data_IF_013082427977
#
_entry.id   IF_013082427977
#
_cell.length_a   1.000
_cell.length_b   1.000
_cell.length_c   1.000
_cell.angle_alpha   90.00
_cell.angle_beta   90.00
_cell.angle_gamma   90.00
#
_symmetry.space_group_name_H-M   'P 1'
#
loop_
_entity.id
_entity.type
_entity.pdbx_description
1 polymer ?
#
# COMPACT_ATOMS: atom_id res chain seq x y z
N UNK A 1 11.21 -3.79 -29.87
CA UNK A 1 10.51 -4.21 -27.90
C UNK A 1 9.26 -4.25 -27.95
N UNK A 2 8.48 -5.32 -27.51
CA UNK A 2 6.91 -5.39 -27.59
C UNK A 2 6.77 -5.38 -26.02
N UNK A 3 6.26 -4.42 -25.84
CA UNK A 3 5.58 -3.95 -24.50
C UNK A 3 4.90 -4.71 -23.92
N UNK A 4 5.49 -5.38 -22.79
CA UNK A 4 4.38 -6.29 -21.94
C UNK A 4 2.85 -5.50 -21.22
N UNK A 5 1.54 -5.95 -21.40
CA UNK A 5 0.94 -4.77 -20.44
C UNK A 5 1.23 -5.42 -18.75
N UNK A 6 0.81 -4.00 -18.16
CA UNK A 6 0.98 -3.65 -16.83
C UNK A 6 -0.17 -5.31 -16.02
N UNK A 7 0.16 -5.83 -15.57
CA UNK A 7 0.09 -6.75 -15.08
C UNK A 7 0.15 -7.21 -13.35
N UNK A 8 -0.84 -6.95 -12.27
CA UNK A 8 0.28 -7.71 -10.83
C UNK A 8 -1.34 -7.40 -10.27
N UNK A 9 -1.45 -9.03 -10.28
CA UNK A 9 -3.22 -9.12 -9.60
C UNK A 9 -2.59 -9.61 -8.26
N UNK A 10 -3.84 -9.20 -7.87
CA UNK A 10 -4.17 -9.01 -6.25
C UNK A 10 -5.13 -9.49 -5.68
N UNK A 11 -5.73 -9.95 -4.34
CA UNK A 11 -6.72 -9.77 -3.89
C UNK A 11 -6.89 -8.90 -2.45
N UNK A 12 -8.03 -8.05 -2.47
CA UNK A 12 -8.42 -7.28 -1.34
C UNK A 12 -9.25 -8.04 -0.33
N UNK A 13 -8.80 -7.80 1.18
CA UNK A 13 -9.29 -8.37 2.14
C UNK A 13 -9.19 -7.47 3.24
N UNK A 14 -10.69 -7.21 4.02
CA UNK A 14 -11.09 -6.68 5.24
C UNK A 14 -10.99 -7.17 6.49
N UNK A 15 -10.16 -7.30 7.39
CA UNK A 15 -10.33 -7.85 8.99
C UNK A 15 -11.29 -7.30 9.52
N UNK A 16 -11.96 -7.78 10.26
CA UNK A 16 -13.05 -7.29 10.73
C UNK A 16 -12.56 -7.81 12.30
N UNK A 17 -12.11 -6.71 13.52
CA UNK A 17 -11.84 -7.04 14.68
C UNK A 17 -12.45 -6.71 15.67
N UNK A 18 -12.80 -6.63 16.59
CA UNK A 18 -13.39 -6.20 17.99
C UNK A 18 -12.78 -5.88 19.06
N UNK A 19 -12.91 -5.00 19.73
CA UNK A 19 -11.89 -4.26 20.84
C UNK A 19 -13.05 -4.10 22.32
N UNK A 20 -12.98 -4.27 23.21
CA UNK A 20 -13.41 -4.00 24.56
C UNK A 20 -13.82 -2.68 24.71
N UNK A 21 -13.09 -1.74 24.23
CA UNK A 21 -12.34 -0.52 24.25
C UNK A 21 -12.69 0.27 23.50
N UNK A 22 -13.28 1.99 23.00
CA UNK A 22 -12.83 2.40 22.05
C UNK A 22 -11.68 2.37 21.61
N UNK A 23 -11.31 2.56 20.32
CA UNK A 23 -9.86 2.37 19.28
C UNK A 23 -8.98 3.93 19.67
N UNK A 24 -7.63 3.57 20.49
CA UNK A 24 -7.12 4.10 20.86
C UNK A 24 -5.79 3.96 20.05
N UNK A 25 -6.20 4.22 18.33
CA UNK A 25 -4.87 4.19 18.03
C UNK A 25 -4.32 5.54 16.97
N UNK A 26 -3.55 6.40 16.58
CA UNK A 26 -3.73 7.10 15.97
C UNK A 26 -3.69 7.34 14.46
N UNK A 27 -4.11 8.54 14.02
CA UNK A 27 -4.93 8.46 12.67
C UNK A 27 -4.00 7.93 11.83
N UNK A 28 -3.31 7.62 11.89
CA UNK A 28 -2.22 6.47 10.57
C UNK A 28 -1.74 5.45 11.54
N UNK A 29 -2.48 3.95 11.74
CA UNK A 29 -1.99 2.97 12.46
C UNK A 29 -1.34 2.16 11.78
N UNK A 30 -0.89 2.33 10.60
CA UNK A 30 -0.49 1.23 10.04
C UNK A 30 1.19 0.83 10.25
N UNK A 31 1.37 1.73 10.58
CA UNK A 31 3.04 1.87 11.22
C UNK A 31 2.96 0.85 12.75
N UNK A 32 2.03 0.99 13.57
CA UNK A 32 1.86 -0.04 14.47
C UNK A 32 1.41 -1.35 13.89
N UNK A 33 0.32 -1.68 13.39
CA UNK A 33 -0.10 -2.76 12.84
C UNK A 33 0.98 -3.65 11.89
N UNK A 34 1.08 -2.87 11.12
CA UNK A 34 2.85 -3.48 10.08
C UNK A 34 3.80 -3.69 11.46
N UNK A 35 3.72 -3.05 12.34
CA UNK A 35 4.72 -3.84 13.14
C UNK A 35 4.63 -5.02 14.16
N UNK A 36 3.67 -4.82 14.79
CA UNK A 36 2.60 -6.01 14.93
C UNK A 36 2.25 -7.69 14.36
N UNK A 37 1.96 -7.34 13.00
CA UNK A 37 2.25 -8.05 11.83
C UNK A 37 3.60 -8.76 11.94
N UNK A 38 4.20 -8.01 11.23
CA UNK A 38 5.89 -8.83 10.95
C UNK A 38 6.63 -9.35 12.20
N UNK A 39 5.91 -8.95 13.40
CA UNK A 39 6.44 -9.70 14.71
C UNK A 39 6.18 -10.60 14.66
N UNK A 40 4.80 -11.07 14.96
CA UNK A 40 3.86 -12.01 14.93
C UNK A 40 3.90 -12.65 13.47
N UNK A 41 4.15 -13.02 12.54
CA UNK A 41 4.40 -13.60 11.09
C UNK A 41 5.90 -14.32 11.47
N UNK A 42 6.43 -13.50 11.97
CA UNK A 42 7.92 -13.93 12.21
C UNK A 42 7.84 -15.43 13.08
N UNK A 43 7.15 -14.73 14.20
CA UNK A 43 6.98 -16.00 15.28
C UNK A 43 6.30 -17.35 14.93
N UNK A 44 4.95 -16.81 14.20
CA UNK A 44 4.56 -18.24 13.67
C UNK A 44 5.48 -18.52 12.66
N UNK A 45 6.36 -18.64 11.96
CA UNK A 45 6.87 -19.43 10.86
C UNK A 45 8.43 -19.52 11.41
N UNK A 46 9.18 -19.30 11.74
CA UNK A 46 10.37 -18.96 12.02
C UNK A 46 10.98 -20.34 12.75
N UNK A 47 11.26 -21.71 12.23
CA UNK A 47 11.97 -22.56 12.64
C UNK A 47 13.41 -22.63 13.53
N UNK A 48 13.94 -21.55 12.19
CA UNK A 48 15.77 -22.06 12.70
C UNK A 48 15.81 -20.98 14.29
N UNK A 49 15.60 -19.75 14.92
CA UNK A 49 15.50 -19.10 15.60
C UNK A 49 16.98 -18.18 15.53
N UNK A 50 17.14 -17.26 16.18
CA UNK A 50 18.37 -16.57 16.68
C UNK A 50 19.38 -16.09 15.51
N UNK A 51 19.09 -16.81 14.50
CA UNK A 51 19.96 -16.38 12.91
C UNK A 51 19.18 -15.33 12.52
N UNK A 52 20.05 -14.47 12.00
CA UNK A 52 19.65 -13.10 11.58
C UNK A 52 18.74 -13.57 9.84
N UNK A 53 18.07 -13.20 9.76
CA UNK A 53 17.14 -13.45 7.93
C UNK A 53 17.97 -12.89 6.57
N UNK A 54 18.75 -12.30 6.96
CA UNK A 54 19.51 -12.18 5.44
C UNK A 54 20.80 -13.38 5.61
N UNK A 55 21.01 -14.07 6.39
CA UNK A 55 21.88 -15.34 6.77
C UNK A 55 21.60 -16.71 6.96
N UNK A 56 19.98 -16.46 6.70
CA UNK A 56 19.25 -17.65 6.88
C UNK A 56 19.27 -18.81 6.01
N UNK A 57 19.22 -20.14 6.07
CA UNK A 57 19.33 -20.94 4.88
C UNK A 57 18.02 -20.73 4.34
N UNK A 58 16.69 -20.52 4.75
CA UNK A 58 15.70 -20.68 4.47
C UNK A 58 15.07 -19.15 3.98
N UNK A 59 16.28 -18.02 3.36
CA UNK A 59 15.78 -16.83 2.78
C UNK A 59 14.76 -16.22 2.12
N UNK A 60 15.40 -17.36 0.92
CA UNK A 60 14.23 -16.96 -0.17
C UNK A 60 12.58 -18.20 -0.65
N UNK A 61 12.83 -18.87 0.79
CA UNK A 61 11.18 -19.47 1.02
C UNK A 61 10.42 -19.30 1.79
N UNK A 62 11.37 -19.09 3.14
CA UNK A 62 10.68 -18.51 3.79
C UNK A 62 9.39 -17.35 4.26
N UNK A 63 8.31 -17.77 4.41
CA UNK A 63 6.82 -16.94 4.53
C UNK A 63 7.30 -15.67 4.68
N UNK A 64 7.53 -15.74 6.31
CA UNK A 64 8.23 -14.28 6.54
C UNK A 64 9.35 -13.24 5.76
N UNK A 65 10.51 -13.82 5.38
CA UNK A 65 11.06 -13.22 4.42
C UNK A 65 10.64 -12.86 3.27
N UNK A 66 9.62 -13.78 2.32
CA UNK A 66 9.34 -13.12 1.60
C UNK A 66 8.22 -12.44 1.45
N UNK A 67 7.19 -12.41 2.19
CA UNK A 67 6.53 -11.15 2.87
C UNK A 67 6.75 -10.23 3.19
N UNK A 68 7.89 -10.18 4.18
CA UNK A 68 8.13 -9.12 4.66
C UNK A 68 9.54 -8.35 4.85
N UNK A 69 10.74 -9.31 4.77
CA UNK A 69 12.18 -8.72 4.18
C UNK A 69 12.11 -8.77 2.77
N UNK A 70 11.26 -9.10 1.96
CA UNK A 70 11.88 -9.02 0.64
C UNK A 70 13.36 -8.79 0.07
N UNK A 71 13.66 -10.02 0.29
CA UNK A 71 15.80 -9.65 -0.76
C UNK A 71 15.08 -10.04 -1.71
N UNK A 72 16.19 -8.79 -2.35
CA UNK A 72 15.74 -9.38 -3.63
C UNK A 72 16.58 -11.05 -4.57
N UNK A 73 16.06 -11.82 -5.57
CA UNK A 73 16.59 -13.13 -5.50
C UNK A 73 18.08 -12.86 -6.17
N UNK A 74 18.91 -13.70 -5.91
CA UNK A 74 19.96 -14.02 -6.49
C UNK A 74 20.21 -13.60 -7.70
N UNK A 75 20.81 -13.27 -8.70
CA UNK A 75 20.42 -12.81 -10.41
C UNK A 75 19.98 -11.81 -10.95
N UNK A 76 19.20 -11.16 -9.90
CA UNK A 76 18.19 -10.18 -10.54
C UNK A 76 19.14 -8.96 -11.16
N UNK A 77 18.36 -8.86 -12.53
CA UNK A 77 19.40 -7.99 -13.19
C UNK A 77 18.50 -6.12 -12.93
N UNK A 78 17.36 -5.99 -12.16
CA UNK A 78 17.35 -4.43 -11.17
C UNK A 78 17.29 -4.82 -10.32
N UNK A 79 17.88 -3.88 -9.45
CA UNK A 79 18.22 -3.41 -8.07
C UNK A 79 19.53 -3.63 -7.71
N UNK A 80 20.76 -3.10 -8.34
CA UNK A 80 21.68 -3.37 -8.05
C UNK A 80 21.93 -2.27 -7.19
N UNK A 81 21.41 -1.36 -6.47
CA UNK A 81 21.52 -0.56 -5.73
C UNK A 81 20.72 -0.56 -4.30
N UNK A 82 19.89 -1.53 -4.41
CA UNK A 82 18.69 -1.14 -3.21
C UNK A 82 18.54 -2.52 -2.34
N UNK A 83 18.36 -2.57 -1.08
CA UNK A 83 18.63 -3.54 -0.13
C UNK A 83 17.51 -4.66 -0.19
N UNK A 84 16.51 -4.41 -0.62
CA UNK A 84 14.72 -4.64 -0.61
C UNK A 84 13.93 -4.59 -1.63
N UNK A 85 13.42 -5.78 -2.42
CA UNK A 85 12.36 -5.42 -3.35
C UNK A 85 11.09 -4.77 -2.48
N UNK A 86 10.26 -4.40 -2.80
CA UNK A 86 8.87 -3.71 -2.10
C UNK A 86 8.09 -4.87 -1.60
N UNK A 87 7.75 -4.58 -1.12
CA UNK A 87 6.61 -5.57 -0.24
C UNK A 87 5.08 -5.69 -0.93
N UNK A 88 4.46 -7.10 -0.82
CA UNK A 88 4.00 -7.78 -2.00
C UNK A 88 2.77 -7.38 -1.20
N UNK A 89 2.81 -6.65 -0.39
CA UNK A 89 1.11 -5.95 0.48
C UNK A 89 1.26 -4.55 1.13
N UNK A 90 -0.02 -4.25 1.15
CA UNK A 90 -0.29 -2.86 1.40
C UNK A 90 -1.77 -3.03 2.76
N UNK A 91 -1.18 -2.15 3.38
CA UNK A 91 -2.13 -2.16 4.56
C UNK A 91 -3.08 -0.62 4.06
N UNK A 92 -4.23 -0.85 4.23
CA UNK A 92 -5.72 -0.14 4.55
C UNK A 92 -6.23 0.14 5.24
N UNK A 93 -6.53 1.66 5.79
CA UNK A 93 -7.63 1.51 7.55
C UNK A 93 -8.42 2.14 6.81
N UNK A 94 -9.98 1.56 6.96
CA UNK A 94 -11.37 1.99 6.36
C UNK A 94 -11.41 2.88 7.89
N UNK A 95 -11.92 4.11 7.45
CA UNK A 95 -12.53 5.33 7.91
C UNK A 95 -13.39 4.45 9.38
N UNK A 96 -12.74 4.84 10.60
CA UNK A 96 -13.55 4.25 11.64
C UNK A 96 -13.99 5.42 12.56
N UNK A 97 -15.38 4.92 13.44
CA UNK A 97 -15.45 6.22 14.46
C UNK A 97 -15.07 6.19 15.73
N UNK A 98 -14.32 7.24 16.00
CA UNK A 98 -13.88 7.43 17.80
C UNK A 98 -14.26 6.08 18.57
N UNK A 99 -15.54 6.50 18.98
CA UNK A 99 -16.33 5.66 19.49
C UNK A 99 -16.66 4.34 19.51
N UNK A 100 -16.40 3.51 18.35
CA UNK A 100 -16.28 2.29 17.80
C UNK A 100 -15.78 1.33 18.76
N UNK A 101 -16.19 0.17 18.73
CA UNK A 101 -15.87 -1.15 19.60
C UNK A 101 -15.10 -2.26 18.37
N UNK A 102 -15.87 -1.74 17.12
CA UNK A 102 -15.42 -2.44 15.64
C UNK A 102 -14.21 -1.97 15.14
N UNK A 103 -13.12 -2.88 14.32
CA UNK A 103 -12.05 -2.11 13.92
C UNK A 103 -11.89 -2.92 12.47
N UNK A 104 -11.92 -2.12 11.44
CA UNK A 104 -11.47 -3.12 10.42
C UNK A 104 -10.01 -2.49 9.67
N UNK A 105 -9.47 -3.57 9.25
CA UNK A 105 -8.03 -3.75 8.59
C UNK A 105 -8.38 -4.11 7.41
N UNK A 106 -7.82 -3.31 6.09
CA UNK A 106 -7.30 -4.24 4.72
C UNK A 106 -6.34 -4.43 4.23
N UNK A 107 -6.16 -5.46 3.97
CA UNK A 107 -4.68 -5.98 3.39
C UNK A 107 -4.76 -6.68 1.54
N UNK A 108 -3.95 -5.78 0.86
CA UNK A 108 -3.85 -6.38 -0.63
C UNK A 108 -2.57 -7.12 -0.74
N UNK A 109 -3.05 -7.96 -0.73
CA UNK A 109 -1.76 -8.75 -1.49
C UNK A 109 -1.44 -8.88 -2.84
N UNK A 110 -0.06 -8.68 -3.27
CA UNK A 110 0.14 -9.15 -4.59
C UNK A 110 0.69 -10.46 -5.39
N UNK A 111 0.56 -11.00 -6.46
CA UNK A 111 0.48 -11.86 -6.81
C UNK A 111 1.56 -12.96 -6.15
N UNK A 112 2.52 -13.38 -6.15
CA UNK A 112 2.87 -14.65 -5.17
C UNK A 112 2.69 -14.36 -3.99
N UNK A 113 2.06 -13.14 -3.62
CA UNK A 113 2.16 -13.28 -1.64
C UNK A 113 1.25 -14.13 -1.29
N UNK A 114 -0.10 -14.58 -2.33
CA UNK A 114 -1.65 -14.79 -2.10
C UNK A 114 -1.33 -16.07 -1.49
N UNK A 115 -0.01 -17.09 -1.71
CA UNK A 115 0.13 -18.21 -1.19
C UNK A 115 0.45 -18.77 0.30
N UNK A 116 0.88 -17.26 1.11
CA UNK A 116 1.30 -17.08 2.37
C UNK A 116 -0.19 -16.58 2.93
N UNK A 117 -1.66 -16.49 2.31
CA UNK A 117 -2.46 -15.67 3.17
C UNK A 117 -2.43 -16.47 4.30
N UNK A 118 -2.98 -17.82 4.50
CA UNK A 118 -3.61 -18.43 5.68
C UNK A 118 -2.43 -18.47 6.82
N UNK A 119 -1.03 -17.72 6.63
CA UNK A 119 0.03 -17.69 7.33
C UNK A 119 -0.21 -16.34 8.07
N UNK A 120 -0.73 -15.45 7.01
CA UNK A 120 -0.98 -13.74 7.45
C UNK A 120 -2.03 -13.68 8.20
N UNK A 121 -3.35 -14.45 8.06
CA UNK A 121 -4.67 -14.41 8.73
C UNK A 121 -4.19 -14.82 10.58
N UNK A 122 -3.22 -16.13 10.06
CA UNK A 122 -3.20 -16.42 11.71
C UNK A 122 -2.05 -15.70 12.19
N UNK A 123 -1.18 -14.93 11.37
CA UNK A 123 -0.15 -14.03 12.15
C UNK A 123 -0.94 -12.81 12.76
N UNK A 124 -2.40 -12.39 11.81
CA UNK A 124 -2.65 -10.89 12.06
C UNK A 124 -3.18 -11.28 13.18
N UNK A 125 -4.22 -12.12 13.58
CA UNK A 125 -5.00 -13.06 14.71
C UNK A 125 -3.73 -12.98 16.07
N UNK A 126 -3.20 -13.15 15.92
CA UNK A 126 -1.77 -13.77 17.12
C UNK A 126 -1.54 -11.86 17.15
N UNK A 127 -1.34 -10.94 16.66
CA UNK A 127 -1.02 -9.40 16.37
C UNK A 127 -2.21 -8.68 17.33
N UNK A 128 -3.26 -9.03 16.68
CA UNK A 128 -4.24 -8.53 17.33
C UNK A 128 -4.93 -8.87 19.11
N UNK A 129 -4.43 -10.19 19.03
CA UNK A 129 -4.34 -10.34 20.65
C UNK A 129 -3.20 -10.06 21.53
N UNK A 130 -2.40 -10.11 21.08
CA UNK A 130 -0.51 -9.29 21.64
C UNK A 130 -1.05 -8.28 21.83
N UNK A 131 -2.11 -7.15 20.99
CA UNK A 131 -2.24 -5.88 21.46
C UNK A 131 -1.35 -5.12 20.11
N UNK A 132 -1.82 -3.75 19.93
CA UNK A 132 -1.47 -2.89 18.68
C UNK A 132 -1.53 -1.67 19.59
N UNK A 133 -0.49 -1.01 19.02
CA UNK A 133 0.07 0.26 18.87
C UNK A 133 1.01 0.21 20.17
N UNK A 134 1.72 1.21 21.16
CA UNK A 134 2.11 1.58 22.68
C UNK A 134 1.26 1.39 23.44
N UNK A 135 0.11 1.35 23.71
CA UNK A 135 -0.97 0.81 24.99
C UNK A 135 -1.48 -0.52 24.64
N UNK A 136 -0.48 -0.92 23.19
CA UNK A 136 -0.92 -3.08 23.13
C UNK A 136 -2.53 -2.88 23.64
N UNK A 137 -3.58 -2.28 23.06
CA UNK A 137 -4.80 -2.47 22.76
C UNK A 137 -5.01 -3.81 21.65
N UNK A 138 -5.72 -4.28 22.71
CA UNK A 138 -5.96 -5.93 22.22
C UNK A 138 -7.68 -5.99 21.11
N UNK A 139 -7.26 -6.46 19.96
CA UNK A 139 -8.18 -6.89 19.08
C UNK A 139 -8.68 -8.13 18.52
N UNK A 140 -9.55 -8.74 19.26
CA UNK A 140 -9.99 -10.02 18.36
C UNK A 140 -10.64 -9.87 16.57
N UNK A 141 -9.80 -11.06 16.34
CA UNK A 141 -10.53 -11.25 14.65
C UNK A 141 -11.93 -12.21 14.33
N UNK A 142 -13.09 -11.10 14.46
CA UNK A 142 -14.66 -12.31 14.11
C UNK A 142 -14.63 -12.54 12.70
N UNK A 143 -14.28 -11.95 11.58
CA UNK A 143 -14.24 -12.52 10.28
C UNK A 143 -13.26 -11.54 9.62
N UNK A 144 -12.95 -12.45 7.90
CA UNK A 144 -12.47 -11.68 6.58
C UNK A 144 -13.72 -11.75 6.19
N UNK A 145 -13.28 -10.23 4.99
CA UNK A 145 -14.26 -10.56 3.82
C UNK A 145 -13.02 -10.22 2.69
N UNK A 146 -13.43 -10.95 1.57
CA UNK A 146 -12.53 -10.75 0.40
C UNK A 146 -13.50 -9.70 -0.38
N UNK A 147 -12.97 -8.73 -0.65
CA UNK A 147 -13.59 -7.51 -1.45
C UNK A 147 -13.21 -7.30 -2.81
N UNK A 148 -14.38 -8.19 -3.82
CA UNK A 148 -14.20 -8.05 -5.01
C UNK A 148 -14.51 -6.33 -6.00
N UNK A 149 -13.67 -6.17 -6.37
CA UNK A 149 -13.79 -4.78 -7.10
C UNK A 149 -14.75 -4.64 -7.85
N UNK A 150 -15.38 -6.04 -8.50
CA UNK A 150 -17.07 -5.77 -9.35
C UNK A 150 -18.47 -6.18 -8.54
N UNK A 151 -18.07 -7.51 -7.71
CA UNK A 151 -18.96 -7.90 -7.52
C UNK A 151 -19.34 -7.89 -5.75
N UNK A 152 -18.66 -7.30 -5.07
CA UNK A 152 -19.05 -6.81 -3.68
C UNK A 152 -18.18 -7.83 -2.60
N UNK A 153 -19.04 -8.02 -1.39
CA UNK A 153 -18.29 -8.37 0.24
C UNK A 153 -18.53 -9.88 -0.01
N UNK A 154 -17.61 -10.56 0.12
CA UNK A 154 -17.99 -12.27 0.53
C UNK A 154 -16.65 -12.56 2.07
N UNK A 155 -17.58 -13.18 2.56
CA UNK A 155 -17.06 -13.59 4.05
C UNK A 155 -16.35 -14.85 3.59
N UNK A 156 -14.92 -14.64 3.56
CA UNK A 156 -13.65 -15.80 3.36
C UNK A 156 -13.25 -16.66 4.87
N UNK A 157 -13.23 -15.72 5.98
CA UNK A 157 -13.12 -16.73 6.82
C UNK A 157 -13.90 -16.01 8.16
N UNK A 158 -14.02 -17.30 9.02
CA UNK A 158 -14.78 -17.30 10.02
C UNK A 158 -15.13 -18.29 10.95
N UNK A 159 -14.52 -18.14 12.76
CA UNK A 159 -14.38 -19.11 13.71
C UNK A 159 -13.65 -20.34 12.88
N UNK A 160 -12.55 -20.12 12.17
CA UNK A 160 -11.23 -21.00 11.90
C UNK A 160 -11.38 -21.80 10.78
N UNK A 161 -12.08 -21.44 9.83
CA UNK A 161 -12.66 -21.89 8.73
C UNK A 161 -12.26 -20.89 7.60
N UNK A 162 -11.28 -21.80 6.45
CA UNK A 162 -11.05 -20.29 5.19
C UNK A 162 -11.52 -20.79 4.35
N UNK A 163 -12.55 -20.42 3.59
CA UNK A 163 -13.38 -20.93 2.31
C UNK A 163 -12.21 -20.62 1.09
N UNK A 164 -12.63 -21.53 -0.22
CA UNK A 164 -11.88 -21.45 -1.58
C UNK A 164 -11.84 -19.54 -1.78
N UNK A 165 -10.76 -19.41 -2.19
CA UNK A 165 -10.54 -17.91 -2.26
C UNK A 165 -10.27 -18.01 -3.88
N UNK A 166 -10.99 -16.63 -4.10
CA UNK A 166 -11.13 -16.60 -6.19
C UNK A 166 -9.69 -15.97 -6.24
N UNK A 167 -9.15 -16.22 -7.53
CA UNK A 167 -7.91 -15.92 -8.41
C UNK A 167 -7.28 -14.65 -8.32
N UNK A 168 -6.53 -14.16 -7.80
CA UNK A 168 -6.26 -12.67 -7.78
C UNK A 168 -6.06 -12.10 -9.08
N UNK A 169 -6.99 -10.91 -9.52
CA UNK A 169 -7.03 -9.97 -10.31
C UNK A 169 -6.94 -8.57 -10.33
N UNK A 170 -6.82 -8.17 -11.60
CA UNK A 170 -6.65 -6.67 -11.98
C UNK A 170 -8.00 -6.42 -12.08
N UNK A 171 -8.27 -4.96 -11.56
CA UNK A 171 -9.39 -4.19 -11.67
C UNK A 171 -9.57 -3.65 -12.90
N UNK A 172 -10.22 -4.02 -13.39
CA UNK A 172 -11.09 -3.67 -14.58
C UNK A 172 -10.41 -1.69 -15.01
N UNK A 173 -9.92 -1.50 -16.10
CA UNK A 173 -9.22 -0.41 -16.41
C UNK A 173 -10.73 -0.11 -17.39
N UNK A 174 -10.75 1.15 -17.00
CA UNK A 174 -12.42 1.98 -17.92
C UNK A 174 -11.17 2.63 -18.55
N UNK A 175 -12.55 2.86 -19.74
CA UNK A 175 -11.56 4.52 -20.67
C UNK A 175 -11.41 5.52 -19.79
N UNK A 176 -9.93 6.24 -20.16
CA UNK A 176 -9.86 7.32 -19.57
C UNK A 176 -10.81 8.66 -19.60
N UNK A 177 -11.60 9.33 -18.47
CA UNK A 177 -12.22 10.18 -18.59
C UNK A 177 -11.52 11.46 -19.03
N UNK A 178 -11.99 12.72 -19.82
CA UNK A 178 -11.25 13.99 -20.33
C UNK A 178 -10.46 14.66 -19.02
N UNK A 179 -10.98 14.41 -18.16
CA UNK A 179 -10.12 15.04 -17.03
C UNK A 179 -9.97 14.30 -15.81
N UNK A 180 -9.13 14.22 -14.90
CA UNK A 180 -8.73 13.39 -13.70
C UNK A 180 -8.47 14.49 -12.52
N UNK A 181 -9.22 14.35 -10.92
CA UNK A 181 -8.20 14.52 -9.79
C UNK A 181 -8.08 13.67 -9.31
N UNK A 182 -6.73 13.48 -8.57
CA UNK A 182 -5.79 12.68 -7.65
C UNK A 182 -5.75 13.54 -6.63
N UNK A 183 -6.69 12.42 -5.42
CA UNK A 183 -6.68 13.45 -4.48
C UNK A 183 -6.03 11.80 -3.03
N UNK A 184 -5.11 12.44 -2.21
CA UNK A 184 -4.27 11.52 -1.44
C UNK A 184 -4.95 11.81 -0.25
N UNK A 185 -4.99 10.47 -0.04
CA UNK A 185 -6.37 10.28 1.00
C UNK A 185 -5.06 9.63 2.12
N UNK A 186 -3.76 9.77 2.14
CA UNK A 186 -2.67 9.24 3.18
C UNK A 186 -1.26 9.86 2.87
N UNK A 187 -0.52 10.13 3.82
CA UNK A 187 0.95 11.06 3.22
C UNK A 187 1.23 10.75 2.19
N UNK A 188 1.96 11.25 0.94
CA UNK A 188 2.50 10.92 -0.01
C UNK A 188 3.67 11.23 -0.08
N UNK A 189 4.87 10.06 0.46
CA UNK A 189 6.04 10.10 0.99
C UNK A 189 7.01 9.93 -0.29
N UNK A 190 7.54 10.64 -0.98
CA UNK A 190 8.57 10.44 -1.66
C UNK A 190 10.19 11.12 -1.75
N UNK A 191 11.32 10.67 -1.34
CA UNK A 191 12.45 10.97 -1.26
C UNK A 191 13.23 10.76 -2.85
N UNK A 192 14.07 12.41 -3.26
CA UNK A 192 15.03 12.65 -3.87
C UNK A 192 15.81 12.66 -3.20
N UNK A 193 17.57 12.05 -3.46
CA UNK A 193 18.74 12.54 -3.24
C UNK A 193 18.82 12.59 -1.34
N UNK A 194 18.41 12.34 -0.85
CA UNK A 194 17.88 12.06 0.40
C UNK A 194 17.04 13.28 1.01
N UNK A 195 16.85 14.19 0.14
CA UNK A 195 15.36 14.86 0.28
C UNK A 195 14.08 14.66 -0.10
N UNK A 196 13.08 15.09 0.69
CA UNK A 196 11.89 14.97 0.82
C UNK A 196 11.13 15.68 -0.25
N UNK A 197 10.08 15.38 -1.38
CA UNK A 197 9.63 16.23 -1.88
C UNK A 197 8.78 17.14 -1.08
N UNK A 198 8.70 18.34 -1.67
CA UNK A 198 7.53 19.15 -0.48
C UNK A 198 6.58 19.74 -1.83
N UNK A 199 5.75 20.92 -1.31
CA UNK A 199 4.79 21.15 -1.59
C UNK A 199 5.36 21.91 -2.92
N UNK A 200 6.23 22.84 -2.99
CA UNK A 200 7.28 24.06 -3.50
C UNK A 200 7.69 23.34 -5.12
N UNK A 201 8.27 21.91 -4.74
CA UNK A 201 9.25 21.27 -5.64
C UNK A 201 8.12 20.02 -6.34
N UNK A 202 6.81 19.88 -6.22
CA UNK A 202 6.20 19.04 -6.37
C UNK A 202 6.33 18.94 -8.33
N UNK A 203 5.90 18.03 -9.24
CA UNK A 203 5.61 17.78 -10.23
C UNK A 203 4.88 16.92 -10.55
N UNK A 204 4.60 16.49 -11.19
CA UNK A 204 3.99 15.15 -12.17
C UNK A 204 4.85 14.04 -12.17
N UNK A 205 5.89 14.41 -12.42
CA UNK A 205 6.89 13.60 -13.43
C UNK A 205 7.80 12.58 -11.98
N UNK A 206 8.09 13.67 -11.10
CA UNK A 206 8.64 13.04 -9.70
C UNK A 206 7.15 11.54 -9.35
N UNK A 207 5.80 12.57 -9.08
CA UNK A 207 4.84 11.44 -8.46
C UNK A 207 5.19 9.96 -9.17
N UNK A 208 4.68 10.52 -10.72
CA UNK A 208 4.51 9.43 -11.70
C UNK A 208 5.47 8.33 -11.65
N UNK A 209 7.17 9.02 -11.68
CA UNK A 209 8.24 7.56 -11.95
C UNK A 209 8.60 7.26 -10.66
N UNK A 210 7.63 7.79 -9.57
CA UNK A 210 7.65 6.84 -8.50
C UNK A 210 6.65 5.61 -8.05
N UNK A 211 5.38 6.43 -8.73
CA UNK A 211 4.64 4.83 -9.10
C UNK A 211 5.01 3.79 -10.33
N UNK A 212 5.56 4.48 -11.09
CA UNK A 212 5.71 3.35 -12.60
C UNK A 212 6.94 2.73 -12.02
N UNK A 213 7.93 3.30 -11.05
CA UNK A 213 9.02 2.49 -10.48
C UNK A 213 8.56 1.54 -9.33
N UNK A 214 7.63 1.65 -8.05
CA UNK A 214 7.10 1.14 -7.63
C UNK A 214 5.84 -0.53 -8.62
N UNK A 215 5.25 0.05 -8.86
CA UNK A 215 4.35 -0.98 -10.03
C UNK A 215 5.58 -2.17 -10.89
N UNK A 216 6.45 -1.59 -11.68
CA UNK A 216 7.37 -1.88 -12.23
C UNK A 216 8.53 -3.24 -11.44
N UNK A 217 8.80 -2.83 -10.41
CA UNK A 217 9.23 -3.92 -8.95
C UNK A 217 8.56 -4.69 -8.65
N UNK A 218 6.88 -4.55 -8.44
CA UNK A 218 5.60 -5.17 -7.39
C UNK A 218 5.94 -6.47 -8.96
N UNK A 219 6.13 -6.11 -10.33
CA UNK A 219 5.57 -7.05 -11.32
C UNK A 219 6.56 -8.14 -11.29
N UNK A 220 8.01 -7.42 -11.67
CA UNK A 220 9.28 -7.73 -11.22
C UNK A 220 9.57 -9.00 -10.23
N UNK A 221 9.25 -9.04 -9.19
CA UNK A 221 9.41 -9.38 -8.46
C UNK A 221 8.31 -10.53 -7.75
N UNK A 222 7.53 -9.99 -7.85
CA UNK A 222 5.59 -10.54 -7.44
C UNK A 222 4.93 -11.08 -8.67
N UNK A 223 5.40 -11.42 -9.60
CA UNK A 223 4.26 -11.76 -10.39
C UNK A 223 5.19 -12.67 -12.11
N UNK A 224 4.42 -13.39 -12.72
CA UNK A 224 5.39 -14.38 -13.44
C UNK A 224 5.95 -13.42 -14.94
N UNK A 225 4.82 -12.41 -14.92
CA UNK A 225 4.91 -11.18 -16.22
C UNK A 225 5.66 -10.01 -15.86
N UNK A 226 7.06 -9.53 -15.73
CA UNK A 226 7.51 -8.50 -15.56
C UNK A 226 6.81 -7.80 -16.14
N UNK A 227 6.46 -6.19 -16.09
CA UNK A 227 6.58 -5.18 -16.82
C UNK A 227 7.58 -4.62 -17.71
N UNK A 228 7.35 -4.77 -18.61
CA UNK A 228 8.30 -4.04 -20.12
C UNK A 228 7.49 -2.87 -21.25
N UNK A 229 8.43 -1.96 -20.26
CA UNK A 229 7.58 -0.46 -21.21
C UNK A 229 8.54 -0.04 -21.18
N UNK A 230 8.47 1.32 -22.14
CA UNK A 230 9.73 2.73 -22.59
C UNK A 230 9.25 3.68 -20.91
N UNK A 231 9.94 2.90 -19.72
CA UNK A 231 10.08 3.52 -18.82
C UNK A 231 11.06 5.33 -18.53
N UNK A 232 11.84 5.28 -19.62
CA UNK A 232 12.16 6.60 -20.00
C UNK A 232 11.71 7.43 -20.42
N UNK A 233 11.14 7.12 -21.81
CA UNK A 233 9.68 7.92 -22.63
C UNK A 233 8.58 8.44 -21.39
N UNK A 234 8.12 7.48 -21.15
CA UNK A 234 7.29 7.76 -19.80
C UNK A 234 7.30 8.93 -18.88
N UNK A 235 8.76 8.82 -18.38
CA UNK A 235 9.50 9.56 -17.06
C UNK A 235 9.33 10.56 -17.65
N UNK A 236 9.75 10.75 -18.96
CA UNK A 236 10.31 12.14 -19.79
C UNK A 236 9.01 12.83 -20.24
N UNK A 237 7.72 12.16 -20.49
CA UNK A 237 6.70 12.90 -21.01
C UNK A 237 6.02 12.99 -19.86
N UNK A 238 5.90 12.90 -18.27
CA UNK A 238 5.44 12.66 -17.63
C UNK A 238 6.20 14.09 -16.75
N UNK A 239 7.62 14.31 -16.82
CA UNK A 239 8.13 15.19 -16.57
C UNK A 239 7.64 16.51 -17.15
N UNK A 240 6.83 16.42 -18.39
CA UNK A 240 6.67 17.84 -19.06
C UNK A 240 4.94 17.65 -18.74
N UNK A 241 4.77 17.50 -18.39
CA UNK A 241 3.04 17.45 -18.04
C UNK A 241 2.64 18.34 -16.46
N UNK A 242 2.21 19.13 -17.17
CA UNK A 242 1.73 20.05 -16.41
C UNK A 242 -0.03 19.70 -15.77
N UNK A 243 0.19 20.23 -14.52
CA UNK A 243 -0.78 20.04 -13.57
C UNK A 243 -2.12 21.13 -13.78
N UNK A 244 -3.55 20.90 -14.24
CA UNK A 244 -4.32 22.23 -14.51
C UNK A 244 -4.80 22.37 -12.90
N UNK A 245 -4.54 21.98 -11.78
CA UNK A 245 -4.59 22.44 -10.62
C UNK A 245 -3.60 21.49 -9.63
N UNK A 246 -3.09 22.34 -8.85
CA UNK A 246 -2.29 21.39 -7.60
C UNK A 246 -2.88 22.41 -6.20
N UNK A 247 -3.85 21.54 -5.39
CA UNK A 247 -3.29 22.09 -3.80
C UNK A 247 -2.68 20.76 -2.74
N UNK A 248 -1.81 21.11 -2.58
CA UNK A 248 -0.69 20.29 -1.98
C UNK A 248 0.05 21.14 -0.74
N UNK A 249 -0.44 19.96 0.39
CA UNK A 249 0.59 20.82 1.77
C UNK A 249 1.03 19.60 2.54
N UNK A 250 2.16 20.05 3.08
CA UNK A 250 2.99 19.33 3.95
C UNK A 250 2.20 18.79 5.23
N UNK A 251 2.03 17.72 5.17
CA UNK A 251 1.48 17.07 6.72
C UNK A 251 2.43 16.51 7.39
N UNK A 252 3.18 17.14 8.73
CA UNK A 252 3.86 16.61 9.41
C UNK A 252 3.56 15.79 10.66
N UNK A 253 4.23 14.69 10.84
CA UNK A 253 3.53 13.82 11.89
C UNK A 253 5.58 12.79 12.52
N UNK A 254 5.02 12.07 13.51
CA UNK A 254 6.12 11.45 14.18
C UNK A 254 5.46 10.02 14.37
N UNK A 255 6.84 9.34 14.45
CA UNK A 255 6.26 7.58 15.00
C UNK A 255 7.35 7.07 15.80
N UNK A 256 7.21 6.29 16.72
CA UNK A 256 8.20 5.45 17.34
C UNK A 256 8.32 4.22 16.47
N UNK A 257 9.68 4.08 15.98
CA UNK A 257 10.49 2.85 15.38
C UNK A 257 10.88 1.87 16.29
N UNK A 258 10.49 1.06 16.58
CA UNK A 258 10.44 -0.19 17.64
C UNK A 258 12.10 -1.13 17.04
N UNK A 259 12.05 -1.47 15.58
CA UNK A 259 13.57 -1.36 14.78
C UNK A 259 14.96 -0.87 15.45
N UNK A 260 14.25 0.81 15.46
CA UNK A 260 15.33 1.76 15.34
C UNK A 260 15.78 2.48 16.63
N UNK A 261 14.50 2.03 17.79
CA UNK A 261 14.24 2.48 18.50
C UNK A 261 14.90 4.28 18.98
N UNK A 262 13.67 4.90 17.92
CA UNK A 262 13.82 6.56 17.83
C UNK A 262 12.07 6.73 17.03
N UNK A 263 12.41 7.98 17.48
CA UNK A 263 11.08 8.90 16.59
C UNK A 263 11.61 9.14 15.32
N UNK A 264 10.43 8.74 14.23
CA UNK A 264 10.83 9.16 12.94
C UNK A 264 10.11 9.97 12.48
N UNK A 265 10.26 11.11 11.83
CA UNK A 265 9.65 12.24 11.13
C UNK A 265 9.07 11.35 9.66
N UNK A 266 7.49 11.52 9.67
CA UNK A 266 6.67 10.34 8.96
C UNK A 266 5.99 11.59 7.97
N UNK A 267 6.32 12.70 8.01
CA UNK A 267 5.58 13.89 7.02
C UNK A 267 5.88 13.88 5.66
N UNK A 268 4.51 14.34 4.98
CA UNK A 268 4.61 13.68 3.70
C UNK A 268 3.32 14.55 2.81
N UNK A 269 2.81 14.55 1.41
CA UNK A 269 2.48 15.27 0.69
C UNK A 269 0.84 15.15 1.17
N UNK A 270 0.00 15.69 1.65
CA UNK A 270 -1.34 15.67 1.30
C UNK A 270 -2.16 16.53 0.44
N UNK A 271 -3.81 16.51 -0.22
CA UNK A 271 -4.15 17.38 -0.88
C UNK A 271 -4.81 16.53 -2.08
N UNK A 272 -4.34 17.23 -2.96
CA UNK A 272 -4.69 17.50 -4.83
C UNK A 272 -4.35 17.78 -5.56
N UNK A 273 -4.08 17.05 -6.96
CA UNK A 273 -3.98 17.58 -8.31
C UNK A 273 -4.43 17.62 -9.32
N UNK A 274 -4.49 18.02 -10.18
CA UNK A 274 -5.56 17.40 -11.50
C UNK A 274 -4.43 17.30 -13.06
N UNK A 275 -5.00 16.64 -13.56
CA UNK A 275 -4.64 16.13 -15.10
C UNK A 275 -5.81 16.19 -16.48
N UNK A 276 -5.34 16.86 -17.33
CA UNK A 276 -6.15 16.56 -18.57
C UNK A 276 -5.55 15.44 -18.92
N UNK A 277 -6.56 14.53 -19.78
CA UNK A 277 -6.00 13.09 -20.31
C UNK A 277 -5.90 13.22 -21.93
N UNK A 278 -6.32 14.30 -22.51
CA UNK A 278 -6.11 13.92 -23.86
C UNK A 278 -5.08 13.75 -24.25
N UNK A 279 -3.28 14.73 -23.29
CA UNK A 279 -2.13 14.25 -24.03
C UNK A 279 -1.50 13.12 -23.02
N UNK A 280 -2.24 13.18 -21.80
CA UNK A 280 -1.47 11.82 -20.78
C UNK A 280 -2.63 10.51 -20.86
N UNK A 281 -3.34 10.38 -21.77
CA UNK A 281 -3.61 8.68 -21.77
C UNK A 281 -2.44 7.37 -21.42
N UNK A 282 -1.13 7.87 -22.04
CA UNK A 282 -0.27 6.47 -21.54
C UNK A 282 0.25 6.64 -20.02
N UNK A 283 -0.46 7.64 -19.26
CA UNK A 283 -0.21 7.44 -17.71
C UNK A 283 -1.26 6.69 -17.31
N UNK A 284 -2.53 6.67 -17.74
CA UNK A 284 -3.86 6.46 -17.45
C UNK A 284 -4.13 4.36 -16.59
N UNK A 285 -3.19 3.58 -17.28
CA UNK A 285 -2.93 2.33 -16.94
C UNK A 285 -2.28 2.09 -15.46
N UNK A 286 -1.20 2.98 -15.01
CA UNK A 286 -0.39 2.78 -13.88
C UNK A 286 -0.85 3.62 -12.67
N UNK A 287 -1.72 4.98 -13.16
CA UNK A 287 -2.72 5.89 -12.61
C UNK A 287 -3.89 5.33 -11.84
N UNK A 288 -4.54 4.34 -12.97
CA UNK A 288 -6.14 3.66 -12.13
C UNK A 288 -5.26 2.41 -11.01
N UNK A 289 -4.16 1.97 -11.15
CA UNK A 289 -3.79 0.41 -10.35
C UNK A 289 -3.48 1.08 -9.90
N UNK A 290 -2.43 2.29 -9.28
CA UNK A 290 -2.04 2.85 -8.41
C UNK A 290 -2.70 3.23 -7.11
N UNK A 291 -4.04 3.41 -7.66
CA UNK A 291 -4.68 2.98 -6.35
C UNK A 291 -4.43 2.43 -5.06
N UNK A 292 -4.45 1.05 -5.80
CA UNK A 292 -4.66 -0.07 -5.33
C UNK A 292 -2.60 -0.41 -4.72
N UNK A 293 -1.95 -0.33 -5.57
CA UNK A 293 -0.62 -0.52 -5.02
C UNK A 293 -0.15 0.86 -4.37
N UNK A 294 -0.69 1.66 -4.27
CA UNK A 294 -0.18 2.90 -3.24
C UNK A 294 0.87 3.69 -4.10
N UNK A 295 1.40 4.81 -3.93
CA UNK A 295 2.40 5.50 -4.25
C UNK A 295 3.24 5.79 -3.24
N UNK A 296 4.87 6.15 -3.40
CA UNK A 296 5.97 6.63 -2.22
C UNK A 296 6.36 5.20 -1.51
N UNK A 297 7.29 5.71 -0.83
CA UNK A 297 7.26 5.18 0.35
C UNK A 297 6.89 4.89 1.36
N UNK A 298 6.57 3.61 2.26
CA UNK A 298 5.82 2.79 3.08
C UNK A 298 4.48 2.57 2.91
N UNK A 299 4.37 2.87 1.77
CA UNK A 299 2.71 1.73 1.39
C UNK A 299 2.60 1.08 1.92
N UNK A 300 3.50 -0.36 2.21
CA UNK A 300 3.36 -1.40 2.88
C UNK A 300 2.61 -1.21 4.61
N UNK A 301 2.28 0.32 4.74
CA UNK A 301 2.09 0.46 6.07
C UNK A 301 0.64 1.65 5.81
N UNK A 302 0.24 1.63 4.52
CA UNK A 302 -0.50 2.50 3.98
C UNK A 302 -0.46 4.02 3.87
N UNK A 303 0.72 4.59 3.60
CA UNK A 303 1.12 5.21 3.24
C UNK A 303 1.12 5.94 1.70
N UNK A 304 0.85 7.02 0.91
CA UNK A 304 0.46 7.63 -0.68
C UNK A 304 -1.15 6.74 -1.07
N UNK A 305 -1.26 5.92 -0.42
CA UNK A 305 -2.87 6.13 -0.95
C UNK A 305 -3.43 7.14 -1.76
N UNK A 306 -4.22 7.14 -2.63
CA UNK A 306 -5.03 7.54 -3.32
C UNK A 306 -6.40 7.15 -4.38
N UNK A 307 -6.66 8.54 -4.55
CA UNK A 307 -8.20 7.85 -5.48
C UNK A 307 -8.10 8.97 -6.46
N UNK A 308 -8.78 8.88 -7.75
CA UNK A 308 -9.09 9.21 -8.67
C UNK A 308 -10.53 9.88 -8.93
N UNK A 309 -10.89 10.85 -9.23
CA UNK A 309 -12.11 11.21 -9.13
C UNK A 309 -12.02 12.23 -10.48
N UNK A 310 -13.07 11.84 -11.23
CA UNK A 310 -13.54 12.04 -12.97
C UNK A 310 -13.93 13.00 -12.72
N UNK A 311 -13.78 13.71 -13.43
CA UNK A 311 -13.95 15.62 -13.54
C UNK A 311 -14.66 15.74 -14.89
N UNK A 312 -15.83 15.02 -15.00
CA UNK A 312 -16.70 15.45 -15.90
C UNK A 312 -17.25 16.59 -15.89
N UNK A 313 -17.27 18.03 -16.21
CA UNK A 313 -18.08 18.81 -15.86
C UNK A 313 -18.46 19.05 -14.43
N UNK A 314 -18.75 20.39 -13.66
CA UNK A 314 -19.20 20.83 -12.52
C UNK A 314 -20.34 20.45 -12.25
N UNK A 315 -20.59 19.16 -11.34
CA UNK A 315 -22.02 19.28 -10.86
C UNK A 315 -21.58 18.66 -9.13
N UNK A 316 -21.69 19.56 -8.33
CA UNK A 316 -21.75 19.64 -7.00
C UNK A 316 -20.60 19.02 -5.87
N UNK A 317 -19.94 19.98 -5.59
CA UNK A 317 -18.89 19.95 -4.51
C UNK A 317 -19.65 19.63 -3.34
N UNK A 318 -19.62 18.37 -3.00
CA UNK A 318 -19.85 17.39 -1.34
C UNK A 318 -18.61 18.27 -0.88
N UNK A 319 -18.74 19.59 -0.26
CA UNK A 319 -18.02 19.79 1.28
C UNK A 319 -17.65 18.37 1.94
N UNK A 320 -16.28 18.33 1.84
CA UNK A 320 -15.82 17.37 2.89
C UNK A 320 -15.31 18.57 3.95
N UNK A 321 -15.88 18.73 4.50
CA UNK A 321 -15.62 19.21 6.01
C UNK A 321 -14.45 18.86 6.51
N UNK A 322 -12.86 18.73 6.23
CA UNK A 322 -12.08 19.17 6.93
C UNK A 322 -11.82 19.96 8.53
N UNK A 323 -12.88 18.93 9.94
CA UNK A 323 -12.49 19.46 11.13
C UNK A 323 -11.12 19.87 11.16
N UNK A 324 -10.61 21.09 10.89
CA UNK A 324 -9.05 21.53 11.55
C UNK A 324 -8.55 20.36 13.19
N UNK A 325 -7.91 19.95 12.78
CA UNK A 325 -7.15 19.23 13.78
C UNK A 325 -6.21 19.88 14.62
N UNK A 326 -6.47 20.28 16.21
CA UNK A 326 -5.67 20.90 16.95
C UNK A 326 -5.60 19.90 17.80
#
# INVERSE_FOLDING_TARGET
MHSTPLTIPFNHYRFHFETEHPVRLPVFPGSAWRGAFGHALKKTVCVVRNTPCAQCLLKNACAYSVVFETPPPPGSEKMRKYNAAPHPFVLRFPQQDAIDTSYALDIILFGHAERYFPYIVHALQKAGLDGIGGHRQRFELHHIDYLDAMEGEQTLYREGELQPRPPASMPKIPDPPESITISLETPLRIKQEGKNLTPDYFNFGKFFANLLRRQSMLSYFHTDTPLETDFAGLTKQASATHCTETKLQWHDWTRYSSRQQTEMNMGGLLGRFSLEMQDNEAFWPYLWLGQWTHAGKASSMGLGAYRIIPTSLPGEEKSTKWSSID
#
